data_IF_484596825197
#
_entry.id   IF_484596825197
#
_cell.length_a   1.000
_cell.length_b   1.000
_cell.length_c   1.000
_cell.angle_alpha   90.00
_cell.angle_beta   90.00
_cell.angle_gamma   90.00
#
_symmetry.space_group_name_H-M   'P 1'
#
loop_
_entity.id
_entity.type
_entity.pdbx_description
1 polymer ?
#
# COMPACT_ATOMS: atom_id res chain seq x y z
N UNK A 1 17.41 -1.77 -14.09
CA UNK A 1 16.62 -1.14 -15.02
C UNK A 1 15.18 -1.10 -15.00
N UNK A 2 14.39 -1.87 -15.65
CA UNK A 2 13.21 -2.55 -15.07
C UNK A 2 12.05 -1.89 -13.49
N UNK A 3 12.85 -1.75 -12.64
CA UNK A 3 12.78 -1.31 -11.58
C UNK A 3 12.75 0.53 -11.27
N UNK A 4 13.73 0.96 -12.08
CA UNK A 4 13.89 2.09 -12.48
C UNK A 4 12.76 2.94 -13.35
N UNK A 5 12.42 1.84 -14.61
CA UNK A 5 11.60 2.49 -15.21
C UNK A 5 9.17 2.27 -14.64
N UNK A 6 9.66 1.33 -13.70
CA UNK A 6 8.69 1.12 -13.33
C UNK A 6 8.60 2.31 -11.74
N UNK A 7 9.44 2.86 -11.06
CA UNK A 7 9.23 3.88 -9.71
C UNK A 7 9.08 5.33 -10.48
N UNK A 8 9.67 5.24 -12.01
CA UNK A 8 9.77 6.64 -13.17
C UNK A 8 8.16 6.74 -13.33
N UNK A 9 7.19 5.76 -13.76
CA UNK A 9 6.17 5.66 -14.22
C UNK A 9 5.12 5.54 -13.20
N UNK A 10 5.38 5.09 -12.15
CA UNK A 10 4.35 5.43 -10.80
C UNK A 10 4.79 6.97 -10.27
N UNK A 11 5.53 7.35 -10.53
CA UNK A 11 5.23 8.73 -10.02
C UNK A 11 4.94 9.96 -11.07
N UNK A 12 4.86 9.62 -12.35
CA UNK A 12 4.12 9.99 -12.95
C UNK A 12 2.67 9.65 -13.60
N UNK A 13 1.76 8.13 -13.00
CA UNK A 13 0.69 8.01 -13.02
C UNK A 13 -0.30 8.53 -12.16
N UNK A 14 -1.76 8.74 -12.19
CA UNK A 14 -2.71 9.42 -11.40
C UNK A 14 -2.56 9.36 -10.17
N UNK A 15 -2.91 10.22 -9.23
CA UNK A 15 -2.82 10.04 -7.89
C UNK A 15 -3.74 9.02 -7.12
N UNK A 16 -2.99 8.21 -6.18
CA UNK A 16 -3.31 6.77 -5.80
C UNK A 16 -2.61 7.30 -4.62
N UNK A 17 -3.31 6.54 -3.44
CA UNK A 17 -3.49 6.80 -1.79
C UNK A 17 -2.24 5.95 -1.88
N UNK A 18 -1.10 6.31 -0.72
CA UNK A 18 0.41 5.92 -0.43
C UNK A 18 1.09 6.00 -1.81
N UNK A 19 1.16 6.09 -2.88
CA UNK A 19 2.05 6.28 -4.28
C UNK A 19 3.31 7.12 -3.77
N UNK A 20 3.37 8.02 -3.32
CA UNK A 20 4.61 8.64 -2.83
C UNK A 20 5.75 8.16 -2.21
N UNK A 21 4.66 7.26 -0.87
CA UNK A 21 5.45 6.60 0.10
C UNK A 21 5.99 5.25 -0.49
N UNK A 22 5.35 4.50 -1.12
CA UNK A 22 5.58 3.07 -1.45
C UNK A 22 6.75 3.58 -3.00
N UNK A 23 6.84 4.29 -3.50
CA UNK A 23 7.93 4.39 -4.37
C UNK A 23 9.01 5.09 -3.69
N UNK A 24 9.22 5.65 -2.63
CA UNK A 24 10.01 6.04 -1.37
C UNK A 24 10.24 4.61 -0.80
N UNK A 25 9.64 3.71 -0.04
CA UNK A 25 10.14 2.48 0.41
C UNK A 25 10.55 1.11 -0.97
N UNK A 26 9.88 1.43 -1.97
CA UNK A 26 10.89 0.98 -3.27
C UNK A 26 12.74 1.17 -3.71
N UNK A 27 12.83 2.50 -3.22
CA UNK A 27 13.73 2.73 -3.70
C UNK A 27 15.12 2.76 -2.47
N UNK A 28 14.20 2.80 -1.02
CA UNK A 28 14.95 2.49 0.19
C UNK A 28 15.21 0.83 0.27
N UNK A 29 14.46 -0.10 -0.54
CA UNK A 29 14.55 -1.84 -0.39
C UNK A 29 15.56 -1.86 -1.21
N UNK A 30 15.79 -0.91 -2.28
CA UNK A 30 16.48 -1.04 -3.56
C UNK A 30 17.99 -1.00 -3.46
N UNK A 31 17.67 0.00 -2.48
CA UNK A 31 19.26 0.57 -1.77
C UNK A 31 19.66 -1.04 -1.21
N UNK A 32 19.05 -0.84 -0.30
CA UNK A 32 19.27 -2.06 1.15
C UNK A 32 19.50 -3.22 0.43
N UNK A 33 18.91 -4.04 -0.52
CA UNK A 33 19.69 -5.20 -1.50
C UNK A 33 20.53 -4.77 -2.23
N UNK A 34 20.95 -3.45 -2.77
CA UNK A 34 22.41 -3.37 -3.34
C UNK A 34 23.65 -3.37 -2.40
N UNK A 35 23.55 -2.81 -1.30
CA UNK A 35 24.11 -2.77 0.25
C UNK A 35 24.05 -3.89 0.30
N UNK A 36 23.34 -4.96 0.30
CA UNK A 36 24.07 -6.48 0.80
C UNK A 36 24.54 -7.65 -0.46
N UNK A 37 24.42 -6.79 -1.57
CA UNK A 37 25.05 -7.53 -2.79
C UNK A 37 25.99 -7.28 -2.81
N UNK A 38 26.53 -5.90 -2.58
CA UNK A 38 27.77 -5.12 -2.30
C UNK A 38 28.51 -6.10 -1.47
N UNK A 39 28.26 -5.86 -0.14
CA UNK A 39 28.74 -6.65 1.07
C UNK A 39 29.02 -8.63 1.09
N UNK A 40 28.18 -8.98 -0.11
CA UNK A 40 28.65 -10.30 -0.29
C UNK A 40 29.04 -10.78 -1.29
N UNK A 41 29.45 -9.80 -2.25
CA UNK A 41 30.65 -9.59 -3.17
C UNK A 41 31.99 -9.17 -3.15
N UNK A 42 31.86 -8.64 -2.08
CA UNK A 42 33.21 -7.90 -1.06
C UNK A 42 34.02 -9.09 -0.98
N UNK A 43 35.56 -8.74 -1.01
CA UNK A 43 36.31 -9.67 -0.49
C UNK A 43 37.15 -8.83 0.82
N UNK A 44 37.24 -7.74 0.86
CA UNK A 44 38.04 -7.08 1.93
C UNK A 44 37.05 -6.94 2.99
N UNK A 45 37.22 -7.04 4.63
CA UNK A 45 36.32 -6.66 5.51
C UNK A 45 35.73 -5.53 5.68
N UNK A 46 36.59 -4.22 5.35
CA UNK A 46 36.37 -2.88 5.68
C UNK A 46 35.62 -2.79 4.41
N UNK A 47 35.45 -3.36 3.25
CA UNK A 47 34.04 -2.99 2.39
C UNK A 47 32.69 -3.46 2.83
N UNK A 48 33.11 -4.95 3.35
CA UNK A 48 32.35 -5.24 3.66
C UNK A 48 31.69 -4.72 5.19
N UNK A 49 31.72 -4.05 6.04
CA UNK A 49 31.92 -3.42 7.35
C UNK A 49 30.74 -2.18 6.72
N UNK A 50 31.87 -1.50 5.53
CA UNK A 50 30.94 -0.07 4.88
C UNK A 50 29.81 -0.47 4.31
N UNK A 51 29.61 -1.24 3.41
CA UNK A 51 28.38 -1.76 2.74
C UNK A 51 27.15 -2.19 3.88
N UNK A 52 27.69 -2.76 4.99
CA UNK A 52 26.67 -3.65 6.40
C UNK A 52 26.06 -1.99 6.76
N UNK A 53 26.90 -0.95 7.09
CA UNK A 53 26.89 0.21 7.55
C UNK A 53 25.64 1.44 6.40
N UNK A 54 26.50 1.28 5.48
CA UNK A 54 25.23 1.94 4.33
C UNK A 54 23.99 1.30 4.47
N UNK A 55 24.34 0.17 4.37
CA UNK A 55 22.45 -0.52 4.31
C UNK A 55 21.65 0.20 4.99
N UNK A 56 21.70 0.51 6.13
CA UNK A 56 20.91 1.56 7.56
C UNK A 56 20.27 1.76 6.85
N UNK A 57 20.53 2.98 6.10
CA UNK A 57 19.64 4.02 5.25
C UNK A 57 18.37 3.28 4.48
N UNK A 58 18.92 1.76 4.08
CA UNK A 58 17.23 1.36 3.67
C UNK A 58 16.69 0.65 4.52
N UNK A 59 17.39 -0.21 5.26
CA UNK A 59 17.01 -0.59 6.99
C UNK A 59 15.28 -0.02 7.35
N UNK A 60 15.98 1.66 7.67
CA UNK A 60 14.81 2.34 8.47
C UNK A 60 14.14 3.08 7.25
N UNK A 61 14.25 3.31 5.99
CA UNK A 61 13.53 3.97 5.25
C UNK A 61 12.33 3.17 4.94
N UNK A 62 12.75 1.81 4.76
CA UNK A 62 11.89 1.08 3.95
C UNK A 62 10.74 1.01 5.12
N UNK A 63 10.72 0.44 6.07
CA UNK A 63 9.72 0.30 6.69
C UNK A 63 8.57 1.74 7.39
N UNK A 64 9.43 2.82 7.41
CA UNK A 64 8.81 3.53 7.54
C UNK A 64 7.80 4.48 6.73
N UNK A 65 8.34 4.00 5.08
CA UNK A 65 8.18 4.56 4.05
C UNK A 65 6.96 3.91 3.65
N UNK A 66 6.99 2.39 3.90
CA UNK A 66 6.02 1.66 3.83
C UNK A 66 4.74 1.67 4.73
N UNK A 67 4.89 2.26 6.42
CA UNK A 67 3.84 2.22 7.29
C UNK A 67 2.97 3.36 6.81
N UNK A 68 3.84 4.67 6.10
CA UNK A 68 3.20 5.67 5.87
C UNK A 68 1.92 5.44 4.68
N UNK A 69 2.65 4.81 3.37
CA UNK A 69 1.97 4.35 1.91
C UNK A 69 1.10 3.64 2.90
N UNK A 70 1.13 2.55 3.82
CA UNK A 70 0.12 1.61 4.17
C UNK A 70 -1.37 2.73 4.63
N UNK A 71 -0.90 4.06 6.06
CA UNK A 71 -1.49 4.26 6.75
C UNK A 71 -1.97 5.32 5.74
N UNK A 72 -1.59 5.69 4.76
CA UNK A 72 -2.27 6.59 3.60
C UNK A 72 -3.28 6.15 2.74
N UNK A 73 -3.10 4.69 2.61
CA UNK A 73 -4.38 3.77 1.90
C UNK A 73 -5.47 3.71 2.63
N UNK A 74 -5.14 3.45 4.08
CA UNK A 74 -6.20 3.24 5.37
C UNK A 74 -7.08 4.69 5.50
N UNK A 75 -6.62 5.74 4.78
CA UNK A 75 -7.49 7.03 4.90
C UNK A 75 -6.68 8.31 5.86
N UNK A 76 -5.56 7.82 6.24
CA UNK A 76 -4.69 8.52 7.69
C UNK A 76 -3.66 9.36 6.31
N UNK A 77 -4.16 10.81 5.77
CA UNK A 77 -3.21 10.94 4.17
C UNK A 77 -2.36 11.94 5.42
N UNK A 78 -2.05 12.28 6.46
CA UNK A 78 -0.98 13.26 7.23
C UNK A 78 0.33 12.71 7.16
N UNK A 79 0.39 11.28 6.91
CA UNK A 79 1.59 10.95 6.98
C UNK A 79 2.51 10.54 5.92
N UNK A 80 1.82 10.75 4.75
CA UNK A 80 2.38 11.18 3.22
C UNK A 80 2.42 12.86 2.88
N UNK A 81 1.38 14.02 3.72
CA UNK A 81 2.10 15.20 3.87
C UNK A 81 3.75 15.61 3.96
N UNK A 82 4.21 16.34 3.04
CA UNK A 82 5.55 16.83 2.88
C UNK A 82 6.45 16.99 4.11
N UNK A 83 5.71 17.57 5.62
CA UNK A 83 6.42 17.36 6.55
C UNK A 83 6.50 16.15 7.41
N UNK A 84 5.80 15.48 6.86
CA UNK A 84 6.25 14.10 7.97
C UNK A 84 7.31 12.97 6.75
N UNK A 85 7.28 13.50 5.74
CA UNK A 85 8.33 12.43 4.70
C UNK A 85 9.39 13.24 5.05
N UNK A 86 9.87 14.58 5.45
CA UNK A 86 10.70 15.14 5.98
C UNK A 86 11.48 14.72 6.80
N UNK A 87 10.39 14.31 8.13
CA UNK A 87 10.46 14.07 9.31
C UNK A 87 11.20 12.35 8.77
N UNK A 88 10.56 11.83 7.91
CA UNK A 88 11.06 10.28 8.17
C UNK A 88 12.30 10.18 7.72
N UNK A 89 12.63 11.26 6.61
CA UNK A 89 13.90 11.17 5.53
C UNK A 89 15.06 11.58 6.76
N UNK A 90 14.74 12.54 7.83
CA UNK A 90 15.69 13.25 9.11
C UNK A 90 16.11 11.94 9.72
N UNK A 91 14.81 11.29 10.20
CA UNK A 91 15.29 9.94 10.86
C UNK A 91 16.13 9.10 10.30
N UNK A 92 15.31 8.93 8.88
CA UNK A 92 16.55 8.07 8.26
C UNK A 92 18.02 8.08 8.12
N UNK A 93 17.88 9.73 7.80
CA UNK A 93 19.75 10.05 7.84
C UNK A 93 20.51 10.09 9.21
N UNK A 94 19.30 10.62 10.31
CA UNK A 94 20.48 10.66 11.36
C UNK A 94 20.50 9.18 11.91
N UNK A 95 19.47 7.81 11.77
CA UNK A 95 20.17 6.47 11.89
C UNK A 95 21.51 6.26 11.03
N UNK A 96 21.35 6.29 9.63
CA UNK A 96 22.31 6.27 8.52
C UNK A 96 23.75 6.64 9.24
N UNK A 97 23.65 8.12 9.31
CA UNK A 97 24.75 8.73 9.93
C UNK A 97 25.14 7.77 11.11
N UNK A 98 24.43 7.64 12.40
CA UNK A 98 24.90 6.75 13.30
C UNK A 98 25.17 5.17 13.28
N UNK A 99 25.15 4.61 12.10
CA UNK A 99 25.68 3.43 11.23
C UNK A 99 26.90 3.70 11.25
N UNK A 100 27.02 5.17 10.49
CA UNK A 100 28.42 5.00 9.23
C UNK A 100 29.42 5.37 10.47
N UNK A 101 29.24 6.05 11.53
CA UNK A 101 30.10 6.78 12.62
C UNK A 101 30.11 5.48 14.00
N UNK A 102 29.99 4.26 13.72
CA UNK A 102 29.43 2.98 14.47
C UNK A 102 30.98 3.19 15.18
N UNK A 103 31.91 3.14 14.18
CA UNK A 103 33.36 2.76 14.49
C UNK A 103 34.29 3.60 15.66
N UNK A 104 33.09 4.30 15.89
CA UNK A 104 33.75 5.28 17.14
C UNK A 104 32.97 4.96 18.31
N UNK A 105 31.71 4.97 18.89
CA UNK A 105 30.71 4.80 19.72
C UNK A 105 30.00 3.70 19.75
N UNK A 106 30.49 2.77 19.09
CA UNK A 106 29.78 1.12 18.80
C UNK A 106 28.61 1.05 19.69
N UNK A 107 27.63 1.77 19.07
CA UNK A 107 26.24 2.12 20.06
C UNK A 107 25.33 0.84 19.38
N UNK A 108 25.45 0.88 17.67
CA UNK A 108 25.10 -0.15 17.00
C UNK A 108 25.68 -1.73 16.86
N UNK A 109 26.85 -2.05 16.91
CA UNK A 109 27.51 -3.00 16.82
C UNK A 109 28.88 -3.31 17.79
N UNK A 110 28.93 -3.63 18.73
CA UNK A 110 30.20 -3.72 19.81
C UNK A 110 30.72 -5.00 19.42
N UNK A 111 31.05 -5.86 18.60
CA UNK A 111 32.15 -6.68 18.08
C UNK A 111 31.60 -7.54 16.89
N UNK A 112 32.67 -7.56 16.33
CA UNK A 112 32.51 -8.65 15.13
C UNK A 112 32.91 -10.04 15.28
N UNK A 113 31.76 -10.70 15.44
CA UNK A 113 32.04 -12.24 15.98
C UNK A 113 33.04 -13.15 14.85
N UNK A 114 32.74 -13.07 13.77
CA UNK A 114 33.32 -13.81 12.46
C UNK A 114 34.25 -12.73 11.62
N UNK A 115 34.80 -13.04 11.44
CA UNK A 115 35.94 -11.89 10.21
C UNK A 115 35.54 -12.96 8.90
N UNK A 116 35.36 -13.77 9.17
CA UNK A 116 35.18 -14.65 7.66
C UNK A 116 33.51 -14.27 6.92
N UNK A 117 33.07 -14.43 7.61
CA UNK A 117 31.68 -13.81 7.55
C UNK A 117 31.19 -13.66 8.90
N UNK A 118 31.09 -11.75 8.12
CA UNK A 118 31.05 -10.66 9.64
C UNK A 118 29.48 -11.46 10.19
N UNK A 119 29.31 -11.51 11.48
CA UNK A 119 28.24 -11.81 12.25
C UNK A 119 28.43 -10.52 13.59
N UNK A 120 27.25 -10.24 13.84
CA UNK A 120 28.03 -8.99 14.90
C UNK A 120 27.24 -9.16 16.07
N UNK A 121 28.40 -9.21 17.12
CA UNK A 121 27.16 -8.32 18.42
C UNK A 121 26.34 -7.06 18.71
N UNK A 122 24.84 -7.55 18.73
CA UNK A 122 24.08 -5.95 18.43
C UNK A 122 24.52 -5.25 19.46
N UNK A 123 24.70 -3.80 19.78
CA UNK A 123 24.23 -2.85 20.57
C UNK A 123 22.90 -2.51 21.05
N UNK A 124 22.79 -1.71 21.99
CA UNK A 124 21.37 -0.75 22.88
C UNK A 124 20.92 -0.20 21.48
N UNK A 125 21.55 0.25 20.69
CA UNK A 125 21.09 1.29 19.37
C UNK A 125 20.34 0.19 18.39
N UNK A 126 20.64 -0.89 18.13
CA UNK A 126 20.19 -1.34 17.32
C UNK A 126 18.97 -2.20 17.70
N UNK A 127 18.68 -2.37 18.92
CA UNK A 127 17.65 -2.76 19.79
C UNK A 127 16.34 -1.98 19.47
N UNK A 128 16.77 -0.40 19.76
CA UNK A 128 15.84 1.08 20.02
C UNK A 128 15.56 0.82 18.87
N UNK A 129 16.41 0.94 17.91
CA UNK A 129 15.65 1.01 15.99
C UNK A 129 15.12 -0.22 15.51
N UNK A 130 15.07 -1.60 16.10
CA UNK A 130 14.57 -2.63 15.46
C UNK A 130 12.86 -2.28 16.40
N UNK A 131 13.04 -1.84 17.44
CA UNK A 131 11.64 -2.00 18.27
C UNK A 131 11.53 -0.79 17.69
N UNK A 132 11.45 0.45 17.23
CA UNK A 132 10.91 1.42 16.83
C UNK A 132 10.15 0.96 15.56
N UNK A 133 10.85 0.34 14.47
CA UNK A 133 10.47 0.07 13.45
C UNK A 133 9.34 -0.99 13.50
N UNK A 134 8.89 -2.31 14.37
CA UNK A 134 8.25 -2.92 14.50
C UNK A 134 7.29 -2.21 15.85
N UNK A 135 7.35 -1.27 15.90
CA UNK A 135 6.35 0.00 16.98
C UNK A 135 5.46 0.18 16.15
N UNK A 136 6.40 0.90 14.99
CA UNK A 136 5.89 1.77 13.70
C UNK A 136 4.76 1.07 12.92
N UNK A 137 5.39 -0.18 12.50
CA UNK A 137 4.67 -1.26 11.34
C UNK A 137 3.40 -1.35 12.60
N UNK A 138 3.39 -2.30 13.30
CA UNK A 138 2.20 -2.59 14.24
C UNK A 138 1.49 -1.60 14.76
N UNK A 139 1.77 0.15 14.57
CA UNK A 139 0.79 1.03 15.14
C UNK A 139 0.16 1.44 13.58
N UNK A 140 0.77 1.50 12.48
CA UNK A 140 0.58 1.35 10.98
C UNK A 140 -0.95 0.34 10.90
N UNK A 141 -0.40 -1.04 11.30
CA UNK A 141 -1.38 -2.45 10.57
C UNK A 141 -2.25 -2.00 11.80
N UNK A 142 -2.80 -1.66 13.27
CA UNK A 142 -3.56 -1.67 14.02
C UNK A 142 -4.60 -0.73 13.83
N UNK A 143 -3.67 0.69 12.89
CA UNK A 143 -4.60 1.63 12.58
C UNK A 143 -5.52 1.37 11.48
N UNK A 144 -4.96 0.50 10.27
CA UNK A 144 -5.40 0.07 8.93
C UNK A 144 -7.18 -0.66 9.31
N UNK A 145 -6.61 -2.01 10.40
CA UNK A 145 -7.46 -2.56 10.84
C UNK A 145 -8.85 -1.85 11.34
N UNK A 146 -8.83 -0.64 12.14
CA UNK A 146 -9.37 0.09 12.96
C UNK A 146 -10.59 0.37 11.71
N UNK A 147 -10.16 0.87 10.57
CA UNK A 147 -10.71 1.25 9.34
C UNK A 147 -11.70 -0.06 8.49
N UNK A 148 -11.14 -1.04 8.88
CA UNK A 148 -11.48 -2.42 7.87
C UNK A 148 -13.43 -2.26 8.22
N UNK A 149 -13.63 -1.92 9.31
CA UNK A 149 -15.25 -2.04 9.62
C UNK A 149 -15.96 -0.92 8.87
N UNK A 150 -15.68 0.36 8.16
CA UNK A 150 -16.07 1.44 7.80
C UNK A 150 -15.21 1.54 6.27
N UNK A 151 -14.48 0.60 5.36
CA UNK A 151 -14.15 0.33 4.38
C UNK A 151 -15.04 -0.17 3.56
N UNK A 152 -15.37 0.08 2.21
CA UNK A 152 -16.25 -0.20 1.06
C UNK A 152 -15.37 -1.52 0.47
N UNK A 153 -16.35 -2.47 0.15
CA UNK A 153 -16.22 -3.79 -0.10
C UNK A 153 -14.72 -4.28 -1.20
N UNK A 154 -14.30 -3.44 -1.72
CA UNK A 154 -13.12 -3.39 -2.76
C UNK A 154 -11.96 -2.47 -1.75
N UNK A 155 -12.21 -1.53 -1.72
CA UNK A 155 -11.21 -1.28 -0.30
C UNK A 155 -11.10 -2.09 1.07
N UNK A 156 -11.54 -2.58 1.20
CA UNK A 156 -11.41 -3.65 2.72
C UNK A 156 -10.72 -4.74 1.95
N UNK A 157 -10.32 -5.44 0.82
CA UNK A 157 -9.89 -6.45 0.27
C UNK A 157 -8.98 -5.66 -0.32
N UNK A 158 -8.89 -4.76 -0.14
CA UNK A 158 -6.94 -4.23 -0.77
C UNK A 158 -6.20 -3.94 0.48
N UNK A 159 -6.89 -3.27 1.27
CA UNK A 159 -6.35 -3.17 2.59
C UNK A 159 -5.81 -4.44 3.65
N UNK A 160 -7.06 -5.29 3.50
CA UNK A 160 -6.05 -7.05 3.74
C UNK A 160 -5.31 -7.47 3.01
N UNK A 161 -5.29 -7.22 2.01
CA UNK A 161 -4.45 -7.94 1.01
C UNK A 161 -2.51 -6.78 1.34
N UNK A 162 -2.49 -5.76 1.63
CA UNK A 162 -1.71 -5.00 2.25
C UNK A 162 -1.06 -5.57 3.74
N UNK A 163 -2.39 -5.87 4.32
CA UNK A 163 -1.90 -6.03 5.86
C UNK A 163 -1.33 -7.66 5.60
N UNK A 164 -1.53 -8.73 4.54
CA UNK A 164 -0.93 -10.20 4.08
C UNK A 164 0.12 -9.34 4.04
N UNK A 165 0.19 -8.76 3.08
CA UNK A 165 1.71 -8.39 2.26
C UNK A 165 2.62 -7.74 3.66
N UNK A 166 2.52 -7.26 4.17
CA UNK A 166 2.88 -7.01 5.32
C UNK A 166 3.46 -7.92 6.34
N UNK A 167 2.77 -8.93 6.72
CA UNK A 167 3.10 -9.72 7.25
C UNK A 167 4.36 -10.71 6.39
N UNK A 168 4.54 -11.37 5.47
CA UNK A 168 5.60 -11.59 4.71
C UNK A 168 7.30 -11.07 5.03
N UNK A 169 7.41 -10.08 5.01
CA UNK A 169 8.72 -9.46 5.26
C UNK A 169 8.71 -9.55 6.84
N UNK A 170 8.07 -9.52 7.56
CA UNK A 170 7.95 -9.27 9.20
C UNK A 170 8.26 -11.13 10.03
N UNK A 171 7.88 -11.87 8.78
CA UNK A 171 7.56 -13.27 9.21
C UNK A 171 9.24 -13.65 9.16
N UNK A 172 9.81 -13.25 7.60
CA UNK A 172 11.21 -13.22 7.21
C UNK A 172 12.26 -12.72 8.68
N UNK A 173 11.96 -11.83 8.86
CA UNK A 173 12.75 -10.87 10.03
C UNK A 173 12.69 -11.16 11.27
N UNK A 174 11.69 -11.94 11.84
CA UNK A 174 11.57 -12.82 13.08
C UNK A 174 11.90 -14.41 12.73
N UNK A 175 12.14 -15.02 11.76
CA UNK A 175 12.25 -16.06 11.41
C UNK A 175 13.75 -15.86 11.22
N UNK A 176 14.50 -14.69 11.03
CA UNK A 176 15.99 -14.25 11.33
C UNK A 176 16.55 -14.19 12.29
N UNK A 177 15.99 -13.43 13.16
CA UNK A 177 16.41 -12.64 14.81
C UNK A 177 15.90 -14.28 15.56
N UNK A 178 15.06 -14.68 15.46
CA UNK A 178 14.49 -15.81 16.66
C UNK A 178 15.30 -17.51 16.20
N UNK A 179 15.37 -17.52 15.30
CA UNK A 179 15.71 -18.71 14.62
C UNK A 179 16.87 -19.12 13.71
N UNK A 180 17.64 -17.67 13.73
CA UNK A 180 18.55 -17.31 12.94
C UNK A 180 18.89 -18.62 11.54
N UNK A 181 17.58 -18.18 10.93
CA UNK A 181 17.12 -18.67 9.39
C UNK A 181 17.84 -17.50 8.24
N UNK A 182 18.80 -18.04 7.61
CA UNK A 182 19.18 -17.40 6.67
C UNK A 182 19.28 -17.36 5.31
N UNK A 183 18.91 -16.84 3.81
CA UNK A 183 18.65 -16.83 2.72
C UNK A 183 20.00 -16.55 2.16
N UNK A 184 20.92 -17.06 0.96
CA UNK A 184 22.26 -16.96 0.87
C UNK A 184 23.49 -16.67 1.80
N UNK A 185 23.01 -16.53 3.09
CA UNK A 185 23.57 -16.84 3.96
C UNK A 185 23.43 -15.71 5.08
N UNK A 186 22.56 -14.90 5.05
CA UNK A 186 22.42 -13.67 4.95
C UNK A 186 20.92 -13.41 5.45
N UNK A 187 20.57 -12.16 5.88
CA UNK A 187 19.11 -11.71 6.30
C UNK A 187 17.86 -11.88 5.14
N UNK A 188 17.06 -12.59 5.29
CA UNK A 188 16.27 -12.66 3.97
C UNK A 188 14.99 -11.41 4.62
N UNK A 189 14.69 -10.54 5.05
CA UNK A 189 14.33 -9.12 5.06
C UNK A 189 14.10 -8.57 3.72
N UNK A 190 15.42 -8.31 3.63
CA UNK A 190 15.62 -6.86 1.82
C UNK A 190 14.80 -7.64 1.37
N UNK A 191 15.09 -8.79 0.38
CA UNK A 191 14.61 -9.64 -0.37
C UNK A 191 13.04 -9.43 -0.16
N UNK A 192 12.64 -10.17 0.76
CA UNK A 192 11.03 -10.08 1.08
C UNK A 192 10.35 -8.52 1.37
N UNK A 193 10.85 -7.74 1.63
CA UNK A 193 10.20 -6.55 1.71
C UNK A 193 10.51 -5.50 0.21
N UNK A 194 11.57 -6.01 -0.71
CA UNK A 194 11.79 -5.40 -2.15
C UNK A 194 10.32 -6.62 -3.32
N UNK A 195 10.72 -7.79 -2.79
CA UNK A 195 10.03 -8.27 -3.70
C UNK A 195 7.94 -8.14 -3.41
N UNK A 196 7.69 -7.66 -1.98
CA UNK A 196 6.45 -7.50 -1.55
C UNK A 196 6.19 -5.86 -2.12
N UNK A 197 7.06 -5.04 -1.73
CA UNK A 197 7.03 -3.64 -2.50
C UNK A 197 6.58 -3.51 -4.02
N UNK A 198 7.33 -4.55 -4.64
CA UNK A 198 7.32 -5.02 -6.06
C UNK A 198 5.89 -5.22 -6.53
N UNK A 199 5.78 -6.00 -6.30
CA UNK A 199 4.43 -6.76 -6.28
C UNK A 199 3.08 -5.61 -5.89
N UNK A 200 3.11 -4.77 -4.57
CA UNK A 200 2.25 -3.70 -4.46
C UNK A 200 2.31 -2.78 -5.65
N UNK A 201 3.54 -1.92 -6.01
CA UNK A 201 3.55 -1.50 -7.03
C UNK A 201 3.42 -1.62 -8.39
N UNK A 202 3.27 -3.03 -8.73
CA UNK A 202 2.75 -3.99 -9.89
C UNK A 202 1.43 -3.99 -9.86
N UNK A 203 0.37 -3.96 -8.79
CA UNK A 203 -0.42 -4.44 -8.35
C UNK A 203 -1.47 -2.85 -8.27
N UNK A 204 -0.79 -1.87 -8.06
CA UNK A 204 -0.99 -0.35 -8.63
C UNK A 204 -1.04 0.17 -9.75
N UNK A 205 0.29 -0.42 -10.63
CA UNK A 205 0.40 0.18 -12.09
C UNK A 205 -0.97 -0.63 -12.83
N UNK A 206 -1.80 -1.82 -12.53
CA UNK A 206 -2.27 -2.21 -13.15
C UNK A 206 -3.75 -1.98 -13.23
N UNK A 207 -4.03 -1.01 -11.98
CA UNK A 207 -5.38 -0.33 -11.75
C UNK A 207 -6.10 -1.21 -11.13
N UNK A 208 -6.14 -2.39 -10.96
CA UNK A 208 -7.02 -3.06 -10.07
C UNK A 208 -6.84 -3.26 -8.28
N UNK A 209 -5.69 -2.64 -7.68
CA UNK A 209 -5.68 -2.32 -6.67
C UNK A 209 -6.12 -1.34 -6.08
N UNK A 210 -5.85 0.19 -6.59
CA UNK A 210 -6.01 1.58 -5.90
C UNK A 210 -6.50 2.51 -6.95
N UNK A 211 -7.72 1.62 -7.17
CA UNK A 211 -8.64 2.41 -7.27
C UNK A 211 -9.28 3.57 -6.42
N UNK A 212 -9.04 4.14 -5.90
CA UNK A 212 -9.31 4.83 -4.71
C UNK A 212 -10.88 5.21 -4.96
N UNK A 213 -11.87 5.22 -4.24
CA UNK A 213 -13.09 5.49 -4.15
C UNK A 213 -12.38 7.02 -3.77
N UNK A 214 -12.85 8.01 -4.22
CA UNK A 214 -12.54 9.69 -3.47
C UNK A 214 -13.58 9.32 -2.54
N UNK A 215 -13.11 9.55 -1.30
CA UNK A 215 -14.37 10.05 -0.21
C UNK A 215 -14.95 11.23 -0.41
N UNK A 216 -14.58 11.94 -1.49
CA UNK A 216 -15.87 12.97 -1.94
C UNK A 216 -16.83 12.45 -2.57
N UNK A 217 -16.80 11.37 -3.38
CA UNK A 217 -17.46 10.39 -3.99
C UNK A 217 -18.62 9.37 -3.60
N UNK A 218 -18.00 8.90 -2.58
CA UNK A 218 -18.87 8.52 -1.31
C UNK A 218 -19.74 9.15 -0.90
N UNK A 219 -19.33 10.55 -0.09
CA UNK A 219 -20.09 11.43 0.49
C UNK A 219 -21.01 11.89 -0.46
N UNK A 220 -20.64 12.40 -1.48
CA UNK A 220 -21.47 13.28 -2.47
C UNK A 220 -22.68 12.08 -3.06
N UNK A 221 -22.45 10.58 -3.46
CA UNK A 221 -23.24 9.89 -3.89
C UNK A 221 -24.10 9.60 -2.69
N UNK A 222 -23.79 9.54 -1.31
CA UNK A 222 -24.64 9.24 -0.40
C UNK A 222 -25.63 10.61 0.18
N UNK A 223 -24.96 11.90 -0.61
CA UNK A 223 -25.98 12.68 0.28
C UNK A 223 -26.73 13.46 -1.46
N UNK A 224 -26.46 12.92 -2.53
CA UNK A 224 -27.26 13.48 -3.66
C UNK A 224 -28.42 13.18 -3.53
N UNK A 225 -29.49 14.13 -3.73
CA UNK A 225 -30.87 13.83 -3.62
C UNK A 225 -31.69 12.95 -4.71
N UNK A 226 -30.78 13.28 -5.86
CA UNK A 226 -30.98 12.03 -7.05
C UNK A 226 -30.84 10.95 -7.04
N UNK A 227 -31.84 9.80 -7.31
CA UNK A 227 -31.75 8.45 -7.22
C UNK A 227 -30.48 8.09 -8.13
N UNK A 228 -29.38 7.39 -7.98
CA UNK A 228 -28.55 6.78 -8.61
C UNK A 228 -28.14 5.12 -8.60
N UNK A 229 -28.25 4.64 -9.82
CA UNK A 229 -28.00 3.06 -10.00
C UNK A 229 -27.00 2.97 -11.08
N UNK A 230 -26.24 2.70 -10.69
CA UNK A 230 -24.46 2.13 -11.54
C UNK A 230 -24.90 0.51 -11.82
N UNK A 231 -25.09 0.17 -12.91
CA UNK A 231 -25.07 -0.90 -13.92
C UNK A 231 -23.72 -1.03 -14.48
N UNK A 232 -23.59 -2.45 -14.83
CA UNK A 232 -22.79 -2.80 -15.60
C UNK A 232 -23.74 -3.58 -17.08
N UNK A 233 -23.35 -3.23 -18.33
CA UNK A 233 -24.26 -3.57 -19.55
C UNK A 233 -24.19 -5.16 -19.56
N UNK A 234 -23.78 -5.84 -18.76
CA UNK A 234 -24.17 -7.73 -18.02
C UNK A 234 -25.75 -7.46 -17.02
N UNK A 235 -26.51 -6.26 -16.60
CA UNK A 235 -27.54 -5.74 -15.77
C UNK A 235 -26.92 -6.10 -14.39
N UNK A 236 -25.27 -5.99 -14.15
CA UNK A 236 -24.87 -6.40 -12.73
C UNK A 236 -25.28 -4.71 -12.00
N UNK A 237 -25.84 -4.93 -11.04
CA UNK A 237 -25.78 -3.96 -10.19
C UNK A 237 -24.37 -3.76 -9.13
N UNK A 238 -23.55 -2.97 -9.88
CA UNK A 238 -22.13 -2.53 -9.00
C UNK A 238 -22.69 -1.04 -7.86
N UNK A 239 -23.44 -0.07 -7.72
CA UNK A 239 -23.45 0.84 -6.66
C UNK A 239 -25.05 1.35 -6.75
N UNK A 240 -25.61 1.47 -5.48
CA UNK A 240 -27.00 2.42 -5.56
C UNK A 240 -26.70 3.54 -4.31
N UNK A 241 -27.14 4.97 -4.20
CA UNK A 241 -27.33 5.78 -3.44
C UNK A 241 -28.52 5.56 -2.19
N UNK A 242 -28.60 5.96 -1.25
CA UNK A 242 -29.67 6.07 -0.43
C UNK A 242 -30.92 6.49 -1.15
N UNK A 243 -31.04 7.71 -1.82
CA UNK A 243 -31.84 8.23 -2.46
C UNK A 243 -32.57 7.41 -3.79
N UNK A 244 -31.67 6.43 -4.66
CA UNK A 244 -32.15 5.28 -5.59
C UNK A 244 -32.68 4.26 -4.59
N UNK A 245 -32.51 3.41 -3.56
CA UNK A 245 -32.91 2.83 -2.43
C UNK A 245 -34.20 2.92 -2.04
N UNK A 246 -34.70 4.63 -1.66
CA UNK A 246 -35.64 4.44 -1.54
C UNK A 246 -36.95 4.61 -2.39
N UNK A 247 -36.63 4.66 -3.69
CA UNK A 247 -37.44 4.86 -4.95
C UNK A 247 -37.19 3.59 -5.52
N UNK A 248 -36.15 2.67 -5.51
CA UNK A 248 -36.74 1.82 -5.97
C UNK A 248 -36.79 0.37 -5.80
N UNK A 249 -36.36 0.88 -4.46
CA UNK A 249 -36.60 -0.76 -2.99
C UNK A 249 -35.02 -1.60 -3.41
N UNK A 250 -34.31 -0.80 -3.95
CA UNK A 250 -32.58 -1.55 -4.20
C UNK A 250 -32.07 -1.03 -2.94
N UNK A 251 -31.80 -2.35 -2.10
CA UNK A 251 -31.19 -2.42 -1.13
C UNK A 251 -29.76 -2.50 -1.25
N UNK A 252 -28.79 -2.54 0.40
CA UNK A 252 -27.64 -3.10 -0.05
C UNK A 252 -27.43 -4.55 -0.62
N UNK A 253 -28.29 -5.26 -0.45
CA UNK A 253 -28.30 -6.72 -0.85
C UNK A 253 -28.81 -6.98 -2.45
N UNK A 254 -28.79 -5.71 -2.93
CA UNK A 254 -29.02 -5.94 -4.64
C UNK A 254 -27.94 -5.63 -5.37
N UNK A 255 -27.00 -4.98 -4.45
CA UNK A 255 -25.60 -4.61 -5.17
C UNK A 255 -24.66 -5.89 -4.83
N UNK A 256 -24.56 -6.21 -6.60
CA UNK A 256 -23.35 -7.31 -6.64
C UNK A 256 -24.41 -8.66 -6.86
N UNK A 257 -25.78 -7.84 -7.64
CA UNK A 257 -26.69 -9.43 -7.99
C UNK A 257 -27.19 -8.86 -9.45
N UNK A 258 -27.42 -9.58 -10.05
CA UNK A 258 -28.15 -9.56 -11.98
C UNK A 258 -29.51 -9.11 -11.33
N UNK A 259 -29.76 -7.97 -12.34
CA UNK A 259 -31.54 -7.74 -12.56
C UNK A 259 -31.62 -8.78 -13.30
N UNK A 260 -33.38 -9.30 -13.23
CA UNK A 260 -33.34 -10.03 -14.33
C UNK A 260 -33.80 -9.09 -15.68
N UNK A 261 -34.07 -10.25 -16.60
CA UNK A 261 -34.29 -9.10 -18.23
C UNK A 261 -35.53 -9.01 -18.25
N UNK A 262 -36.35 -9.15 -17.42
CA UNK A 262 -37.18 -8.07 -17.51
C UNK A 262 -37.54 -7.25 -16.74
N UNK A 263 -36.32 -6.50 -15.89
CA UNK A 263 -36.79 -5.10 -15.48
C UNK A 263 -36.21 -4.00 -16.14
N UNK A 264 -37.20 -3.36 -15.92
CA UNK A 264 -37.43 -1.94 -16.82
C UNK A 264 -36.15 -1.17 -17.05
N UNK A 265 -35.16 -1.27 -16.02
CA UNK A 265 -33.91 -0.94 -16.45
C UNK A 265 -32.82 -2.01 -17.56
N UNK A 266 -33.23 -2.62 -17.67
CA UNK A 266 -32.43 -3.99 -18.72
C UNK A 266 -32.93 -3.09 -19.93
N UNK A 267 -33.91 -2.59 -20.35
CA UNK A 267 -34.56 -2.21 -21.59
C UNK A 267 -33.74 -1.42 -21.98
N UNK A 268 -33.68 -0.40 -21.05
CA UNK A 268 -32.62 1.13 -21.54
C UNK A 268 -31.51 0.62 -21.42
N UNK A 269 -30.69 -0.19 -21.08
CA UNK A 269 -28.95 -0.84 -21.34
C UNK A 269 -28.95 -1.06 -22.98
N UNK A 270 -30.25 -2.30 -22.88
CA UNK A 270 -30.36 -2.73 -24.44
C UNK A 270 -30.37 -1.28 -25.55
N UNK A 271 -30.87 -0.62 -25.23
CA UNK A 271 -31.49 0.83 -26.40
C UNK A 271 -30.10 1.68 -26.53
N UNK A 272 -29.43 2.00 -25.18
CA UNK A 272 -28.09 2.86 -25.41
C UNK A 272 -26.88 2.04 -25.90
N UNK A 273 -26.99 0.80 -26.03
CA UNK A 273 -26.21 0.02 -27.22
C UNK A 273 -26.00 0.13 -28.35
N UNK A 274 -27.30 0.51 -29.08
CA UNK A 274 -27.63 0.49 -29.83
C UNK A 274 -27.81 2.29 -30.54
N UNK A 275 -28.30 3.19 -30.09
CA UNK A 275 -28.42 4.57 -30.54
C UNK A 275 -27.52 5.16 -30.32
N UNK A 276 -26.38 4.93 -29.53
CA UNK A 276 -25.72 5.80 -29.00
C UNK A 276 -25.88 7.09 -27.92
N UNK A 277 -25.50 8.13 -27.40
CA UNK A 277 -25.62 8.92 -26.19
C UNK A 277 -26.88 9.41 -26.27
N UNK A 278 -28.30 9.05 -26.62
CA UNK A 278 -29.51 9.87 -26.17
C UNK A 278 -29.61 9.76 -24.72
N UNK A 279 -30.10 10.70 -24.42
CA UNK A 279 -30.35 11.01 -22.64
C UNK A 279 -31.89 10.23 -22.46
N UNK A 280 -32.05 8.97 -22.66
CA UNK A 280 -33.05 7.99 -22.01
C UNK A 280 -33.89 9.02 -20.91
N UNK A 281 -35.38 9.12 -21.31
CA UNK A 281 -35.63 9.24 -19.53
C UNK A 281 -36.88 8.43 -19.63
N UNK A 282 -36.62 7.72 -17.99
CA UNK A 282 -37.50 6.78 -17.07
C UNK A 282 -38.58 6.85 -16.65
N UNK A 283 -39.80 6.82 -16.91
CA UNK A 283 -40.67 7.12 -16.33
C UNK A 283 -41.21 5.72 -15.32
N UNK A 284 -41.20 5.75 -14.11
CA UNK A 284 -41.51 4.68 -12.85
C UNK A 284 -42.77 4.98 -12.56
N UNK A 285 -43.54 4.68 -12.70
CA UNK A 285 -45.36 4.06 -12.89
C UNK A 285 -45.60 4.56 -11.29
N UNK A 286 -45.02 3.97 -10.72
CA UNK A 286 -45.72 4.23 -9.06
C UNK A 286 -45.68 5.47 -8.46
N UNK A 287 -44.80 6.59 -8.98
CA UNK A 287 -45.40 7.81 -7.93
C UNK A 287 -44.82 9.49 -9.63
N UNK A 288 -45.08 9.35 -10.46
CA UNK A 288 -45.18 10.00 -11.50
C UNK A 288 -43.97 10.62 -11.84
N UNK A 289 -42.79 10.23 -11.79
CA UNK A 289 -41.48 11.22 -11.82
C UNK A 289 -40.72 10.79 -12.68
N UNK A 290 -40.02 12.03 -13.78
CA UNK A 290 -39.55 11.66 -14.72
C UNK A 290 -38.34 12.12 -14.18
N UNK A 291 -36.89 10.76 -14.59
CA UNK A 291 -35.99 10.97 -14.35
C UNK A 291 -34.97 10.94 -15.55
N UNK A 292 -34.13 11.61 -15.79
CA UNK A 292 -33.61 11.92 -17.09
C UNK A 292 -31.96 11.20 -16.27
N UNK A 293 -31.10 10.15 -17.77
CA UNK A 293 -30.14 9.09 -17.29
C UNK A 293 -29.09 10.31 -18.40
N UNK A 294 -27.93 10.01 -17.49
CA UNK A 294 -26.86 11.19 -17.77
C UNK A 294 -25.81 10.33 -18.02
#
# INVERSE_FOLDING_TARGET
>A
MLVILLVGRIITSPEAPGRTAFGLAAVASIWWIAMVVLRLNSVELSDKILFNRLAWFGIIATPLFWSAGFLDHAGFSQFTRRRSITIMLVITAIAGFAALTDGYHHWLYVEIINIERPSFAYGWLFYALLGGMYLCMLIACLMSISQLKHAARLHRRQMIALLVATCVPWACNAAFVLFEFRLFNDDPTPFAFSATVLAVLFAQHRGKLFIAPPIARDIIFSVLPDPIVVLEPSGLVLETNPAAEKLTGFSADTVGTKLPPSHPLMAFIAEDIQTGPAKPIIHFDAMEKTFELG
#
